data_IF_242963925650
#
_entry.id   IF_242963925650
#
_cell.length_a   1.000
_cell.length_b   1.000
_cell.length_c   1.000
_cell.angle_alpha   90.00
_cell.angle_beta   90.00
_cell.angle_gamma   90.00
#
_symmetry.space_group_name_H-M   'P 1'
#
loop_
_entity.id
_entity.type
_entity.pdbx_description
1 polymer ?
#
# COMPACT_ATOMS: atom_id res chain seq x y z
N UNK A 1 26.65 -27.43 -10.07
CA UNK A 1 24.82 -27.68 -10.51
C UNK A 1 24.49 -26.28 -10.93
N UNK A 2 24.11 -26.44 -12.01
CA UNK A 2 23.26 -24.86 -12.38
C UNK A 2 21.72 -25.10 -12.08
N UNK A 3 21.51 -24.13 -11.77
CA UNK A 3 19.90 -24.02 -10.81
C UNK A 3 18.84 -23.80 -12.41
N UNK A 4 17.97 -24.11 -13.02
CA UNK A 4 17.47 -23.96 -14.23
C UNK A 4 16.72 -22.37 -13.85
N UNK A 5 16.42 -21.57 -14.97
CA UNK A 5 15.88 -20.28 -14.13
C UNK A 5 13.92 -20.60 -14.59
N UNK A 6 13.60 -19.95 -13.70
CA UNK A 6 12.70 -20.09 -13.73
C UNK A 6 11.84 -18.91 -14.49
N UNK A 7 10.30 -19.26 -14.48
CA UNK A 7 9.61 -18.00 -15.37
C UNK A 7 8.62 -18.03 -14.14
N UNK A 8 8.11 -16.26 -13.78
CA UNK A 8 7.08 -16.17 -12.84
C UNK A 8 6.13 -15.32 -13.99
N UNK A 9 4.95 -16.19 -13.53
CA UNK A 9 3.78 -16.14 -14.20
C UNK A 9 2.77 -15.22 -13.50
N UNK A 10 2.90 -14.58 -12.74
CA UNK A 10 2.50 -13.60 -11.77
C UNK A 10 3.53 -12.20 -11.05
N UNK A 11 4.02 -11.20 -11.71
CA UNK A 11 4.43 -9.76 -11.25
C UNK A 11 3.56 -8.90 -10.84
N UNK A 12 3.72 -8.38 -9.95
CA UNK A 12 2.93 -6.99 -9.92
C UNK A 12 3.85 -5.63 -9.96
N UNK A 13 4.01 -4.59 -10.00
CA UNK A 13 4.58 -3.28 -9.60
C UNK A 13 3.58 -2.54 -9.15
N UNK A 14 4.54 -1.69 -7.94
CA UNK A 14 4.19 -0.57 -7.15
C UNK A 14 4.45 0.53 -8.16
N UNK A 15 3.27 1.41 -8.10
CA UNK A 15 3.47 2.57 -8.84
C UNK A 15 3.60 3.49 -8.01
N UNK A 16 4.39 5.23 -8.74
CA UNK A 16 4.50 6.03 -7.74
C UNK A 16 2.75 6.20 -7.79
N UNK A 17 3.09 7.00 -6.05
CA UNK A 17 1.98 7.72 -5.30
C UNK A 17 0.92 8.35 -6.36
N UNK A 18 1.94 9.42 -6.97
CA UNK A 18 1.03 10.37 -7.61
C UNK A 18 0.47 10.11 -8.86
N UNK A 19 0.58 8.95 -9.10
CA UNK A 19 0.05 8.40 -10.51
C UNK A 19 -1.42 9.00 -11.32
N UNK A 20 -1.92 8.71 -10.28
CA UNK A 20 -3.57 9.20 -10.43
C UNK A 20 -4.15 10.30 -10.00
N UNK A 21 -3.34 10.90 -9.08
CA UNK A 21 -3.74 12.35 -8.90
C UNK A 21 -3.45 13.39 -10.14
N UNK A 22 -1.86 13.12 -10.47
CA UNK A 22 -1.76 13.35 -11.79
C UNK A 22 -2.50 13.73 -13.36
N UNK A 23 -2.49 12.21 -13.32
CA UNK A 23 -3.00 11.75 -14.63
C UNK A 23 -4.54 11.94 -14.63
N UNK A 24 -5.04 11.79 -13.66
CA UNK A 24 -7.00 11.04 -13.76
C UNK A 24 -7.67 13.16 -14.46
N UNK A 25 -8.16 13.30 -15.15
CA UNK A 25 -9.29 14.24 -15.52
C UNK A 25 -9.62 14.77 -14.06
N UNK A 26 -9.97 16.25 -14.39
CA UNK A 26 -10.30 17.02 -12.93
C UNK A 26 -11.40 16.23 -11.97
N UNK A 27 -12.46 15.78 -13.60
CA UNK A 27 -13.65 15.77 -12.15
C UNK A 27 -13.57 14.43 -11.44
N UNK A 28 -12.43 13.68 -11.90
CA UNK A 28 -12.33 12.02 -10.89
C UNK A 28 -11.10 12.16 -10.20
N UNK A 29 -10.35 13.20 -10.07
CA UNK A 29 -9.21 13.03 -8.87
C UNK A 29 -9.59 13.25 -7.34
N UNK A 30 -10.72 13.64 -7.20
CA UNK A 30 -11.25 13.31 -5.63
C UNK A 30 -11.46 12.04 -5.40
N UNK A 31 -12.22 11.47 -6.31
CA UNK A 31 -12.55 10.05 -6.40
C UNK A 31 -11.92 8.83 -6.37
N UNK A 32 -10.36 8.94 -7.75
CA UNK A 32 -9.65 8.09 -7.94
C UNK A 32 -9.03 8.08 -6.92
N UNK A 33 -8.27 6.64 -7.27
CA UNK A 33 -6.86 6.11 -6.36
C UNK A 33 -5.90 7.57 -5.99
N UNK A 34 -5.36 7.72 -4.41
CA UNK A 34 -4.53 8.34 -4.07
C UNK A 34 -4.16 7.98 -2.68
N UNK A 35 -3.07 8.00 -2.48
CA UNK A 35 -1.89 7.87 -1.19
C UNK A 35 -1.64 8.86 -0.67
N UNK A 36 -2.36 8.44 0.91
CA UNK A 36 -1.89 8.97 1.83
C UNK A 36 -0.98 8.60 3.13
N UNK A 37 -0.19 9.36 3.50
CA UNK A 37 0.68 8.93 4.96
C UNK A 37 0.52 8.99 5.73
N UNK A 38 -0.03 7.94 7.05
CA UNK A 38 -0.76 7.88 8.06
C UNK A 38 -0.04 7.09 9.12
N UNK A 39 -0.25 7.37 10.26
CA UNK A 39 0.06 6.07 11.71
C UNK A 39 -0.87 5.18 11.66
N UNK A 40 -0.66 3.79 11.52
CA UNK A 40 -1.52 2.53 11.33
C UNK A 40 -0.92 2.10 12.17
N UNK A 41 -1.83 1.19 13.08
CA UNK A 41 -1.52 -0.04 14.18
C UNK A 41 -2.37 -1.05 13.32
N UNK A 42 -1.40 -2.21 12.97
CA UNK A 42 -2.00 -3.12 12.45
C UNK A 42 -2.05 -4.74 13.67
N UNK A 43 -3.04 -5.15 13.52
CA UNK A 43 -3.63 -6.32 14.17
C UNK A 43 -3.76 -7.65 13.13
N UNK A 44 -3.19 -8.66 13.73
CA UNK A 44 -3.31 -9.72 12.91
C UNK A 44 -3.48 -11.23 13.94
N UNK A 45 -4.62 -11.17 14.32
CA UNK A 45 -5.45 -12.38 15.03
C UNK A 45 -5.82 -13.69 14.32
N UNK A 46 -5.82 -14.53 14.91
CA UNK A 46 -6.88 -15.54 14.28
C UNK A 46 -6.76 -16.13 13.02
N UNK A 47 -5.69 -15.44 11.96
CA UNK A 47 -6.04 -14.99 10.35
C UNK A 47 -6.93 -13.52 10.06
N UNK A 48 -7.16 -13.34 10.68
CA UNK A 48 -7.94 -11.62 10.60
C UNK A 48 -6.86 -10.72 10.51
N UNK A 49 -6.82 -10.08 9.40
CA UNK A 49 -6.10 -8.83 8.89
C UNK A 49 -7.08 -7.52 9.89
N UNK A 50 -6.51 -6.65 10.94
CA UNK A 50 -6.83 -5.74 11.13
C UNK A 50 -6.06 -4.09 10.84
N UNK A 51 -6.60 -3.36 11.25
CA UNK A 51 -5.91 -1.99 11.22
C UNK A 51 -6.80 -0.78 11.55
N UNK A 52 -5.65 -0.29 12.54
CA UNK A 52 -6.28 1.48 12.97
C UNK A 52 -5.63 2.51 12.54
N UNK A 53 -6.47 3.28 11.87
CA UNK A 53 -5.86 4.82 10.60
C UNK A 53 -5.39 5.79 12.22
N UNK A 54 -4.56 6.40 11.91
CA UNK A 54 -4.45 7.19 12.68
C UNK A 54 -4.21 7.19 14.24
N UNK A 55 -3.54 6.15 14.32
CA UNK A 55 -3.28 5.33 15.62
C UNK A 55 -2.17 6.28 16.48
N UNK A 56 -2.02 7.06 17.16
CA UNK A 56 -0.89 7.87 17.50
C UNK A 56 0.09 7.17 18.00
N UNK A 57 0.57 6.13 18.49
CA UNK A 57 1.36 4.86 19.10
C UNK A 57 1.46 4.09 17.59
N UNK A 58 1.09 3.92 16.54
CA UNK A 58 0.81 3.51 15.45
C UNK A 58 2.63 3.98 14.78
N UNK A 59 2.78 2.90 13.80
CA UNK A 59 4.05 2.93 12.72
C UNK A 59 3.64 3.91 11.26
N UNK A 60 4.80 4.81 10.64
CA UNK A 60 4.16 5.27 9.56
C UNK A 60 3.56 4.13 8.61
N UNK A 61 1.99 4.62 7.65
CA UNK A 61 2.02 3.77 7.05
C UNK A 61 1.38 4.35 5.64
N UNK A 62 1.74 4.24 4.11
CA UNK A 62 1.09 4.11 3.23
C UNK A 62 -0.36 3.85 3.29
N UNK A 63 -1.20 4.42 3.11
CA UNK A 63 -2.95 3.94 2.86
C UNK A 63 -3.31 4.50 1.45
N UNK A 64 -3.77 3.63 0.74
CA UNK A 64 -4.34 3.62 -0.76
C UNK A 64 -6.40 3.96 -0.41
N UNK A 65 -6.24 5.11 -0.58
CA UNK A 65 -7.98 5.31 -0.85
C UNK A 65 -8.85 5.50 -2.51
N UNK A 66 -8.78 4.69 -2.22
CA UNK A 66 -10.48 4.76 -3.66
C UNK A 66 -11.42 4.44 -3.53
N UNK A 67 -12.51 6.14 -3.77
CA UNK A 67 -13.96 5.68 -3.40
C UNK A 67 -13.95 5.53 -1.75
N UNK A 68 -14.77 4.50 -1.55
CA UNK A 68 -15.21 4.04 0.00
C UNK A 68 -13.34 2.92 0.13
N UNK A 69 -13.11 2.57 -0.22
CA UNK A 69 -11.94 1.59 -0.07
C UNK A 69 -10.92 2.35 0.32
N UNK A 70 -10.62 1.81 1.89
CA UNK A 70 -9.47 2.03 2.77
C UNK A 70 -8.68 0.85 2.79
N UNK A 71 -7.02 0.83 2.00
CA UNK A 71 -6.36 -0.10 1.41
C UNK A 71 -5.26 -0.19 2.41
N UNK A 72 -4.38 -0.73 3.95
CA UNK A 72 -3.15 -0.10 3.92
C UNK A 72 -2.52 -1.05 3.34
N UNK A 73 -1.38 -0.26 3.04
CA UNK A 73 0.10 -1.05 2.57
C UNK A 73 1.08 -1.81 3.72
N UNK A 74 0.97 -2.81 3.62
CA UNK A 74 1.55 -3.08 4.99
C UNK A 74 3.13 -2.95 4.65
N UNK A 75 4.12 -3.29 5.25
CA UNK A 75 5.66 -3.36 4.42
C UNK A 75 5.52 -5.09 3.49
N UNK A 76 4.78 -5.95 4.08
CA UNK A 76 4.92 -7.35 3.30
C UNK A 76 4.56 -6.97 1.82
N UNK A 77 4.22 -5.88 1.57
CA UNK A 77 3.58 -5.34 0.47
C UNK A 77 4.34 -4.14 -0.48
N UNK A 78 4.98 -3.57 0.17
CA UNK A 78 5.93 -2.60 -0.17
C UNK A 78 6.68 -2.20 1.18
N UNK A 79 7.95 -1.63 1.23
CA UNK A 79 8.80 -1.32 2.03
C UNK A 79 9.59 -0.21 1.28
N UNK A 80 9.52 0.22 0.48
CA UNK A 80 10.32 1.23 -0.10
C UNK A 80 10.83 2.59 0.58
N UNK A 81 12.10 3.10 1.24
CA UNK A 81 11.97 4.03 1.88
C UNK A 81 12.33 3.96 3.75
N UNK A 82 12.27 1.98 3.80
CA UNK A 82 12.69 1.78 5.05
C UNK A 82 13.86 1.79 5.37
N UNK A 83 14.37 2.22 6.36
CA UNK A 83 16.02 1.75 6.50
C UNK A 83 16.25 0.13 7.27
N UNK A 84 15.25 -0.23 7.84
CA UNK A 84 15.10 -1.52 8.78
C UNK A 84 13.46 -1.87 8.44
N UNK A 85 13.18 -3.47 7.96
CA UNK A 85 12.41 -3.77 7.87
C UNK A 85 11.50 -4.44 9.25
#
# INVERSE_FOLDING_TARGET
MDIPRIISVDDHVVEPPELWTERLPAEYRERGPRVVREKAKFDFAGGVFKFERNAPDGDWCDIWLYDDLVYPFPKLSAATGFENL
#
